data_IF_853165554871
#
_entry.id   IF_853165554871
#
_cell.length_a   1.000
_cell.length_b   1.000
_cell.length_c   1.000
_cell.angle_alpha   90.00
_cell.angle_beta   90.00
_cell.angle_gamma   90.00
#
_symmetry.space_group_name_H-M   'P 1'
#
loop_
_entity.id
_entity.type
_entity.pdbx_description
1 polymer ?
#
# COMPACT_ATOMS: atom_id res chain seq x y z
N UNK A 1 12.96 8.05 -3.32
CA UNK A 1 12.23 7.92 -1.82
C UNK A 1 12.95 6.42 -1.49
N UNK A 2 12.84 5.50 -1.95
CA UNK A 2 13.68 4.20 -1.68
C UNK A 2 15.59 3.79 -1.97
N UNK A 3 15.70 4.78 -2.37
CA UNK A 3 17.19 4.31 -3.33
C UNK A 3 18.07 3.96 -2.22
N UNK A 4 18.56 4.53 -1.22
CA UNK A 4 19.19 4.17 -0.17
C UNK A 4 18.72 2.93 0.59
N UNK A 5 17.62 3.01 1.39
CA UNK A 5 17.35 1.85 2.01
C UNK A 5 17.43 0.58 1.13
N UNK A 6 16.89 0.57 -0.06
CA UNK A 6 17.04 -0.72 -1.08
C UNK A 6 19.05 -1.22 -1.21
N UNK A 7 19.91 -0.11 -1.06
CA UNK A 7 20.84 -0.21 -1.03
C UNK A 7 21.77 -1.08 0.03
N UNK A 8 21.08 -0.45 1.51
CA UNK A 8 21.13 -1.00 2.81
C UNK A 8 20.81 -2.67 2.43
N UNK A 9 19.83 -2.85 2.09
CA UNK A 9 19.00 -4.00 2.05
C UNK A 9 19.89 -4.78 1.12
N UNK A 10 20.11 -4.65 0.11
CA UNK A 10 21.00 -5.80 -0.83
C UNK A 10 22.14 -5.56 -0.24
N UNK A 11 23.24 -4.53 0.54
CA UNK A 11 24.27 -5.19 1.32
C UNK A 11 24.42 -5.89 2.71
N UNK A 12 22.82 -6.18 2.84
CA UNK A 12 22.57 -6.76 4.73
C UNK A 12 21.71 -8.13 3.67
N UNK A 13 22.34 -8.90 2.85
CA UNK A 13 21.59 -10.33 1.81
C UNK A 13 21.70 -11.34 3.57
N UNK A 14 21.64 -10.75 4.41
CA UNK A 14 21.82 -12.01 5.46
C UNK A 14 20.15 -11.73 6.12
N UNK A 15 19.39 -11.01 5.51
CA UNK A 15 18.03 -10.62 6.11
C UNK A 15 17.50 -9.68 7.27
N UNK A 16 18.46 -9.98 7.68
CA UNK A 16 18.64 -8.87 8.77
C UNK A 16 17.86 -7.20 8.79
N UNK A 17 17.86 -7.42 7.64
CA UNK A 17 17.21 -5.76 7.19
C UNK A 17 15.78 -6.24 6.34
N UNK A 18 14.75 -5.96 6.34
CA UNK A 18 13.41 -6.24 5.59
C UNK A 18 13.20 -4.40 5.20
N UNK A 19 12.84 -4.05 3.28
CA UNK A 19 11.63 -2.96 3.46
C UNK A 19 10.50 -3.37 3.57
N UNK A 20 10.19 -2.43 4.54
CA UNK A 20 8.37 -2.04 4.92
C UNK A 20 8.34 -0.84 4.14
N UNK A 21 7.38 -0.80 2.98
CA UNK A 21 7.52 -0.10 1.88
C UNK A 21 6.01 0.80 2.52
N UNK A 22 5.53 2.11 2.69
CA UNK A 22 4.85 3.37 3.20
C UNK A 22 3.19 3.53 2.20
N UNK A 23 2.17 2.82 2.76
CA UNK A 23 1.17 3.00 2.29
C UNK A 23 0.78 4.86 2.39
N UNK A 24 1.46 5.36 2.68
CA UNK A 24 1.36 6.66 2.42
C UNK A 24 1.82 7.55 1.23
N UNK A 25 3.51 6.86 0.89
CA UNK A 25 3.78 6.97 -0.81
C UNK A 25 2.81 5.98 -1.72
N UNK A 26 2.37 5.34 -1.28
CA UNK A 26 1.22 4.59 -2.16
C UNK A 26 -0.48 5.43 -2.20
N UNK A 27 -0.77 6.11 -1.31
CA UNK A 27 -1.64 6.94 -0.94
C UNK A 27 -1.46 8.58 -1.78
N UNK A 28 -0.29 9.05 -1.74
CA UNK A 28 0.36 10.32 -2.24
C UNK A 28 0.18 10.22 -3.89
N UNK A 29 0.30 8.99 -4.70
CA UNK A 29 0.65 8.59 -5.87
C UNK A 29 -1.36 8.71 -6.42
N UNK A 30 -2.01 7.89 -6.05
CA UNK A 30 -3.25 7.88 -6.43
C UNK A 30 -3.73 9.24 -5.91
N UNK A 31 -3.74 10.33 -4.61
CA UNK A 31 -3.88 11.92 -4.66
C UNK A 31 -3.78 12.26 -5.53
N UNK A 32 -2.48 12.49 -6.31
CA UNK A 32 -1.89 13.14 -7.07
C UNK A 32 -2.45 12.68 -8.51
N UNK A 33 -2.86 11.56 -8.57
CA UNK A 33 -3.77 11.25 -9.44
C UNK A 33 -5.04 11.60 -9.90
N UNK A 34 -5.93 11.72 -8.81
CA UNK A 34 -7.45 11.98 -8.23
C UNK A 34 -7.17 13.69 -8.99
N UNK A 35 -6.33 14.21 -8.13
CA UNK A 35 -6.27 16.00 -8.25
C UNK A 35 -5.99 16.60 -9.71
N UNK A 36 -5.17 15.43 -10.51
CA UNK A 36 -5.37 16.17 -12.21
C UNK A 36 -6.13 15.72 -13.04
N UNK A 37 -6.90 14.58 -12.51
CA UNK A 37 -7.94 13.95 -13.24
C UNK A 37 -9.37 13.62 -12.69
N UNK A 38 -9.55 13.76 -11.80
CA UNK A 38 -10.88 13.48 -11.39
C UNK A 38 -11.24 12.42 -11.45
N UNK A 39 -10.11 11.45 -11.54
CA UNK A 39 -10.43 9.63 -11.93
C UNK A 39 -11.16 9.32 -10.32
N UNK A 40 -12.17 8.45 -10.43
CA UNK A 40 -12.98 7.92 -10.08
C UNK A 40 -12.26 6.46 -9.62
N UNK A 41 -11.60 5.78 -10.31
CA UNK A 41 -10.63 4.84 -9.46
C UNK A 41 -9.77 5.26 -8.38
N UNK A 42 -9.31 6.28 -9.01
CA UNK A 42 -7.91 7.05 -8.09
C UNK A 42 -8.78 7.82 -6.74
N UNK A 43 -9.80 8.05 -6.87
CA UNK A 43 -10.57 8.42 -5.67
C UNK A 43 -11.12 6.82 -4.71
N UNK A 44 -11.47 6.28 -5.22
CA UNK A 44 -12.16 5.11 -4.72
C UNK A 44 -10.65 4.11 -4.03
N UNK A 45 -8.95 4.20 -5.00
CA UNK A 45 -8.09 3.77 -3.88
C UNK A 45 -7.83 4.53 -2.67
N UNK A 46 -7.93 6.19 -2.86
CA UNK A 46 -7.99 6.86 -1.83
C UNK A 46 -9.13 6.22 -0.72
N UNK A 47 -10.18 6.15 -0.88
CA UNK A 47 -10.92 5.43 0.18
C UNK A 47 -11.06 4.30 1.12
N UNK A 48 -10.35 2.97 -0.04
CA UNK A 48 -9.60 1.93 0.57
C UNK A 48 -8.49 2.16 1.33
N UNK A 49 -7.42 2.74 1.39
CA UNK A 49 -6.22 3.41 2.24
C UNK A 49 -7.00 3.87 3.06
N UNK A 50 -8.50 4.49 3.35
CA UNK A 50 -8.91 5.38 4.43
C UNK A 50 -9.55 4.10 5.41
N UNK A 51 -9.97 3.18 5.06
CA UNK A 51 -10.37 1.70 5.94
C UNK A 51 -9.17 1.42 6.80
N UNK A 52 -7.95 1.06 5.90
CA UNK A 52 -6.63 0.58 6.47
C UNK A 52 -6.15 1.57 7.92
N UNK A 53 -6.13 2.96 7.34
CA UNK A 53 -6.24 3.96 8.50
C UNK A 53 -6.94 4.11 9.57
N UNK A 54 -8.25 3.99 9.12
CA UNK A 54 -9.46 3.89 10.58
C UNK A 54 -8.97 3.09 11.03
N UNK A 55 -8.69 1.27 10.92
CA UNK A 55 -8.10 0.45 11.90
C UNK A 55 -6.72 0.46 12.59
N UNK A 56 -5.99 1.11 11.91
CA UNK A 56 -4.69 1.38 12.53
C UNK A 56 -4.73 2.94 13.38
N UNK A 57 -6.12 3.60 13.32
CA UNK A 57 -6.16 4.64 14.15
C UNK A 57 -7.16 3.80 15.30
N UNK A 58 -7.27 3.14 15.15
CA UNK A 58 -8.28 2.21 16.20
C UNK A 58 -7.62 1.13 17.59
N UNK A 59 -6.58 0.72 16.72
CA UNK A 59 -5.73 -0.06 17.57
C UNK A 59 -4.40 0.74 17.94
N UNK A 60 -4.52 1.90 17.95
CA UNK A 60 -3.37 2.92 18.31
C UNK A 60 -3.32 2.38 19.70
N UNK A 61 -2.09 2.80 20.46
CA UNK A 61 -1.66 2.33 21.84
C UNK A 61 -2.48 1.08 22.48
N UNK A 62 -2.40 0.04 21.59
CA UNK A 62 -2.84 -1.67 21.95
C UNK A 62 -1.56 -2.06 22.18
N UNK A 63 -1.61 -3.32 22.67
CA UNK A 63 -0.33 -4.27 23.05
C UNK A 63 0.20 -4.32 21.47
N UNK A 64 1.50 -4.93 21.16
CA UNK A 64 1.96 -5.31 19.52
C UNK A 64 1.07 -6.26 19.33
N UNK A 65 0.90 -7.27 20.42
CA UNK A 65 0.11 -8.81 20.22
C UNK A 65 -1.24 -8.56 19.84
N UNK A 66 -1.79 -7.20 20.50
CA UNK A 66 -2.96 -7.26 19.78
C UNK A 66 -3.29 -6.54 18.21
N UNK A 67 -2.48 -5.85 18.51
CA UNK A 67 -2.47 -4.99 17.12
C UNK A 67 -1.87 -6.20 16.31
N UNK A 68 -1.08 -7.03 15.94
CA UNK A 68 -0.97 -8.39 14.79
C UNK A 68 -2.33 -8.93 14.82
N UNK A 69 -3.15 -9.04 15.89
CA UNK A 69 -4.31 -9.58 16.12
C UNK A 69 -5.40 -9.12 15.42
N UNK A 70 -5.55 -7.70 15.26
CA UNK A 70 -6.51 -7.09 14.82
C UNK A 70 -6.08 -6.87 13.48
N UNK A 71 -5.08 -6.83 12.80
CA UNK A 71 -4.11 -6.39 11.69
C UNK A 71 -4.56 -7.57 10.56
N UNK A 72 -4.43 -9.11 11.46
CA UNK A 72 -4.68 -10.18 10.44
C UNK A 72 -6.16 -10.56 10.06
N UNK A 73 -6.75 -9.93 11.26
CA UNK A 73 -8.91 -10.29 11.57
C UNK A 73 -9.25 -9.24 10.41
N UNK A 74 -8.99 -8.04 10.63
CA UNK A 74 -9.57 -7.02 9.80
C UNK A 74 -8.86 -6.53 8.44
N UNK A 75 -7.83 -5.96 8.81
CA UNK A 75 -6.77 -5.40 8.01
C UNK A 75 -6.33 -6.06 6.50
N UNK A 76 -5.88 -7.52 6.85
CA UNK A 76 -5.09 -8.50 6.01
C UNK A 76 -6.16 -8.90 4.99
N UNK A 77 -7.52 -9.02 5.55
CA UNK A 77 -8.74 -9.23 3.83
C UNK A 77 -8.53 -7.96 2.88
N UNK A 78 -8.62 -6.72 3.86
CA UNK A 78 -8.80 -5.09 2.88
C UNK A 78 -7.89 -5.11 1.90
N UNK A 79 -6.36 -5.29 2.73
CA UNK A 79 -5.16 -4.84 1.47
C UNK A 79 -5.03 -6.46 0.54
N UNK A 80 -5.90 -7.71 0.49
CA UNK A 80 -6.12 -8.54 -0.27
C UNK A 80 -6.86 -8.03 -1.31
N UNK A 81 -8.02 -7.74 -0.87
CA UNK A 81 -9.39 -7.38 -1.78
C UNK A 81 -8.57 -6.08 -2.20
N UNK A 82 -7.84 -5.27 -2.08
CA UNK A 82 -7.02 -4.30 -2.85
C UNK A 82 -6.52 -3.93 -3.84
N UNK A 83 -5.44 -5.50 -3.49
CA UNK A 83 -4.29 -5.72 -4.11
C UNK A 83 -4.82 -6.38 -5.76
N UNK A 84 -6.47 -7.22 -5.04
CA UNK A 84 -6.78 -7.91 -6.25
C UNK A 84 -7.55 -6.84 -7.72
N UNK A 85 -8.83 -6.06 -6.34
CA UNK A 85 -9.10 -4.68 -7.56
C UNK A 85 -8.02 -3.88 -8.13
N UNK A 86 -6.66 -3.83 -7.63
CA UNK A 86 -5.74 -2.84 -8.50
C UNK A 86 -5.30 -3.55 -9.56
N UNK A 87 -5.43 -5.22 -9.58
CA UNK A 87 -4.50 -5.55 -10.87
C UNK A 87 -6.17 -5.30 -12.03
N UNK A 88 -7.23 -5.85 -11.77
CA UNK A 88 -8.31 -5.43 -12.56
C UNK A 88 -8.57 -4.23 -13.11
N UNK A 89 -8.26 -3.01 -12.06
CA UNK A 89 -8.70 -1.90 -12.72
C UNK A 89 -7.40 -1.46 -13.53
N UNK A 90 -5.98 -2.46 -13.13
CA UNK A 90 -4.57 -1.76 -14.30
C UNK A 90 -5.05 -2.27 -15.69
N UNK A 91 -5.71 -3.09 -15.71
CA UNK A 91 -6.79 -4.08 -17.27
C UNK A 91 -7.14 -3.03 -18.08
N UNK A 92 -8.29 -1.69 -17.38
CA UNK A 92 -9.25 -1.27 -17.58
C UNK A 92 -8.66 0.40 -17.59
N UNK A 93 -7.21 0.74 -17.56
CA UNK A 93 -6.71 2.20 -17.86
C UNK A 93 -5.76 2.11 -18.96
N UNK A 94 -6.01 3.29 -19.40
CA UNK A 94 -4.71 3.84 -20.69
C UNK A 94 -3.13 3.26 -19.75
N UNK A 95 -2.48 2.33 -20.44
CA UNK A 95 -0.91 2.10 -20.21
C UNK A 95 -0.21 3.43 -19.53
N UNK A 96 -0.27 4.63 -20.35
CA UNK A 96 0.50 5.27 -20.09
C UNK A 96 0.06 6.59 -19.00
N UNK A 97 -1.19 6.24 -18.34
CA UNK A 97 -1.39 7.24 -17.68
C UNK A 97 -0.80 7.02 -16.38
N UNK A 98 -1.34 8.58 -15.47
CA UNK A 98 -0.87 8.95 -14.38
C UNK A 98 -1.51 7.64 -13.39
N UNK A 99 -2.68 7.59 -13.84
CA UNK A 99 -3.37 5.94 -12.41
C UNK A 99 -2.49 4.88 -12.49
N UNK A 100 -2.14 4.32 -14.04
CA UNK A 100 -2.02 2.92 -14.41
C UNK A 100 -0.30 2.75 -13.74
N UNK A 101 0.43 4.34 -13.84
CA UNK A 101 2.18 3.98 -13.06
C UNK A 101 1.62 4.29 -11.59
N UNK A 102 1.06 4.78 -11.17
CA UNK A 102 0.51 4.31 -9.47
C UNK A 102 0.33 3.10 -9.25
N UNK A 103 -0.94 2.51 -10.06
CA UNK A 103 -0.89 1.41 -9.53
C UNK A 103 -0.23 0.63 -9.97
N UNK A 104 0.78 0.37 -10.71
CA UNK A 104 1.96 -0.44 -10.99
C UNK A 104 3.01 -0.77 -9.97
N UNK A 105 3.53 1.21 -9.85
CA UNK A 105 4.12 1.41 -8.24
C UNK A 105 3.61 0.69 -7.44
N UNK A 106 2.32 0.26 -6.42
CA UNK A 106 1.57 -0.39 -5.68
C UNK A 106 2.28 -2.00 -5.95
N UNK A 107 1.47 -1.90 -7.26
CA UNK A 107 1.77 -3.88 -7.19
C UNK A 107 3.58 -4.07 -7.27
N UNK A 108 4.07 -3.60 -7.61
CA UNK A 108 5.47 -3.68 -7.73
C UNK A 108 5.78 -3.62 -6.47
N UNK A 109 5.16 -3.15 -5.37
CA UNK A 109 6.16 -3.27 -3.68
C UNK A 109 4.74 -3.27 -2.70
N UNK A 110 4.37 -4.53 -3.20
CA UNK A 110 2.95 -5.63 -2.58
C UNK A 110 3.17 -6.09 -1.30
N UNK A 111 4.34 -6.57 -1.56
CA UNK A 111 4.81 -7.41 -0.47
C UNK A 111 5.64 -6.46 0.85
N UNK A 112 6.05 -5.43 0.62
CA UNK A 112 6.45 -4.79 1.00
C UNK A 112 5.51 -3.82 2.41
N UNK A 113 4.48 -3.43 1.79
CA UNK A 113 3.32 -2.77 1.76
C UNK A 113 2.22 -3.87 2.75
N UNK A 114 2.80 -4.97 2.46
CA UNK A 114 2.35 -5.96 3.89
C UNK A 114 2.66 -6.48 4.93
N UNK A 115 4.21 -5.80 5.16
CA UNK A 115 5.11 -6.23 6.18
C UNK A 115 4.58 -5.76 6.96
N UNK A 116 3.69 -4.49 7.45
CA UNK A 116 3.02 -3.81 8.81
C UNK A 116 2.26 -5.15 9.18
N UNK A 117 1.58 -5.96 8.99
CA UNK A 117 0.48 -6.74 8.84
C UNK A 117 0.89 -8.07 9.91
N UNK A 118 2.12 -7.87 9.97
CA UNK A 118 3.05 -9.53 11.18
C UNK A 118 3.61 -8.69 12.27
#
# INVERSE_FOLDING_TARGET
GYAGFKALERSRNDGSVVLAFCWAHLRRRFFESHAGTASPIAAEALLRIGEIYAIEREIRGQSPPQRVAIRQASTAPLVAAMQTWLRAQLNRVSSDSALAKAIRYGLRHWTGLERFLT
#
